data_IF_949833772941
#
_entry.id   IF_949833772941
#
_cell.length_a   1.000
_cell.length_b   1.000
_cell.length_c   1.000
_cell.angle_alpha   90.00
_cell.angle_beta   90.00
_cell.angle_gamma   90.00
#
_symmetry.space_group_name_H-M   'P 1'
#
loop_
_entity.id
_entity.type
_entity.pdbx_description
1 polymer ?
#
# COMPACT_ATOMS: atom_id res chain seq x y z
N UNK A 1 -13.32 -37.64 12.24
CA UNK A 1 -13.16 -36.26 12.02
C UNK A 1 -12.28 -35.49 12.18
N UNK A 2 -11.10 -35.15 11.24
CA UNK A 2 -10.05 -34.69 11.45
C UNK A 2 -10.26 -33.19 11.64
N UNK A 3 -9.61 -32.44 12.62
CA UNK A 3 -9.36 -31.28 13.21
C UNK A 3 -8.96 -30.68 11.91
N UNK A 4 -9.78 -29.53 11.19
CA UNK A 4 -8.87 -28.90 10.11
C UNK A 4 -8.01 -28.16 10.87
N UNK A 5 -6.58 -27.73 9.89
CA UNK A 5 -5.23 -27.40 10.68
C UNK A 5 -5.88 -25.77 10.85
N UNK A 6 -5.66 -24.54 12.15
CA UNK A 6 -5.73 -23.32 12.06
C UNK A 6 -5.77 -22.59 10.88
N UNK A 7 -6.46 -21.62 10.52
CA UNK A 7 -5.85 -21.11 8.96
C UNK A 7 -4.50 -20.17 9.31
N UNK A 8 -3.41 -20.05 8.70
CA UNK A 8 -2.18 -19.51 8.93
C UNK A 8 -3.00 -18.03 8.22
N UNK A 9 -2.54 -17.16 9.07
CA UNK A 9 -2.46 -15.95 9.20
C UNK A 9 -0.81 -15.41 9.54
N UNK A 10 -0.47 -14.73 7.44
CA UNK A 10 0.79 -14.90 7.57
C UNK A 10 0.87 -13.04 7.68
N UNK A 11 1.32 -12.30 8.59
CA UNK A 11 1.59 -10.78 8.82
C UNK A 11 3.01 -10.74 7.84
N UNK A 12 2.87 -9.44 7.45
CA UNK A 12 4.39 -8.97 6.83
C UNK A 12 5.34 -8.65 7.87
N UNK A 13 6.79 -9.16 8.21
CA UNK A 13 7.45 -8.46 9.25
C UNK A 13 7.19 -7.58 9.32
N UNK A 14 6.36 -6.73 10.28
CA UNK A 14 7.07 -5.35 10.48
C UNK A 14 8.42 -5.71 11.47
N UNK A 15 9.19 -4.18 11.52
CA UNK A 15 10.52 -4.22 11.61
C UNK A 15 10.82 -5.79 12.94
N UNK A 16 11.39 -6.67 12.77
CA UNK A 16 11.91 -7.44 13.81
C UNK A 16 12.82 -6.86 14.61
N UNK A 17 12.95 -7.49 15.72
CA UNK A 17 13.52 -6.68 17.22
C UNK A 17 15.39 -6.45 16.72
N UNK A 18 15.47 -7.31 15.94
CA UNK A 18 16.71 -7.60 15.29
C UNK A 18 17.26 -6.40 14.31
N UNK A 19 16.24 -5.96 12.83
CA UNK A 19 16.35 -4.50 12.97
C UNK A 19 16.41 -3.74 13.39
N UNK A 20 15.89 -3.63 14.52
CA UNK A 20 15.77 -2.21 15.27
C UNK A 20 17.70 -1.78 15.78
N UNK A 21 18.02 -3.29 16.23
CA UNK A 21 19.52 -3.38 16.95
C UNK A 21 20.28 -2.87 15.75
N UNK A 22 20.43 -3.66 14.12
CA UNK A 22 20.96 -3.35 13.10
C UNK A 22 20.98 -1.39 13.07
N UNK A 23 19.69 -0.91 13.10
CA UNK A 23 19.76 0.41 12.73
C UNK A 23 20.28 1.20 14.04
N UNK A 24 20.30 0.99 14.52
CA UNK A 24 20.74 1.21 15.87
C UNK A 24 22.38 1.42 15.77
N UNK A 25 22.69 0.14 15.72
CA UNK A 25 23.92 0.06 15.00
C UNK A 25 24.80 1.14 14.03
N UNK A 26 24.47 0.94 12.97
CA UNK A 26 24.67 1.95 11.73
C UNK A 26 24.72 3.40 12.43
N UNK A 27 23.98 3.83 12.42
CA UNK A 27 23.72 5.13 13.05
C UNK A 27 24.58 5.48 14.30
N UNK A 28 24.40 4.54 15.00
CA UNK A 28 25.65 4.76 16.22
C UNK A 28 27.23 4.91 15.43
N UNK A 29 27.42 4.07 14.66
CA UNK A 29 29.22 4.24 13.51
C UNK A 29 29.09 5.56 12.75
N UNK A 30 27.91 5.72 11.82
CA UNK A 30 27.49 6.99 11.61
C UNK A 30 28.01 8.15 12.42
N UNK A 31 27.16 8.06 12.91
CA UNK A 31 27.16 9.34 13.60
C UNK A 31 28.29 9.82 14.74
N UNK A 32 29.56 8.55 15.08
CA UNK A 32 30.36 9.27 15.44
C UNK A 32 31.23 9.39 14.40
N UNK A 33 31.10 9.46 13.52
CA UNK A 33 32.14 10.13 12.06
C UNK A 33 31.84 11.42 11.66
N UNK A 34 30.61 12.31 12.18
CA UNK A 34 29.89 13.19 11.67
C UNK A 34 31.28 14.58 11.38
N UNK A 35 32.41 14.39 11.96
CA UNK A 35 33.28 15.34 11.66
C UNK A 35 33.64 15.56 10.11
N UNK A 36 33.42 14.18 9.54
CA UNK A 36 34.05 14.24 8.26
C UNK A 36 32.59 14.66 6.94
N UNK A 37 31.87 15.06 7.67
CA UNK A 37 30.85 15.83 7.25
C UNK A 37 29.65 17.25 7.70
N UNK A 38 30.86 17.93 7.22
CA UNK A 38 30.61 19.56 8.12
C UNK A 38 29.29 20.06 8.01
N UNK A 39 28.56 19.72 6.81
CA UNK A 39 26.64 19.80 6.72
C UNK A 39 25.76 19.31 7.32
N UNK A 40 26.37 18.04 7.97
CA UNK A 40 25.40 17.02 8.66
C UNK A 40 25.50 17.48 10.36
N UNK A 41 24.02 17.21 10.72
CA UNK A 41 23.99 17.53 12.51
C UNK A 41 24.01 16.48 13.07
N UNK A 42 22.85 15.43 12.16
CA UNK A 42 22.73 14.01 12.63
C UNK A 42 22.43 12.67 11.26
N UNK A 43 22.58 11.61 11.58
CA UNK A 43 21.91 10.39 10.49
C UNK A 43 20.59 9.94 11.16
N UNK A 44 19.42 10.26 11.03
CA UNK A 44 18.27 9.42 11.78
C UNK A 44 17.41 8.43 10.82
N UNK A 45 16.43 8.08 11.91
CA UNK A 45 15.79 7.28 10.30
C UNK A 45 14.55 8.19 10.00
N UNK A 46 14.45 7.60 8.80
CA UNK A 46 13.49 8.79 7.90
C UNK A 46 11.92 7.97 7.91
N UNK A 47 11.38 8.75 8.80
CA UNK A 47 9.62 8.73 8.83
C UNK A 47 8.66 8.68 7.75
N UNK A 48 8.83 7.72 7.08
CA UNK A 48 7.79 7.40 5.75
C UNK A 48 7.58 6.53 5.94
N UNK A 49 5.65 6.41 5.77
CA UNK A 49 4.95 5.18 5.93
C UNK A 49 5.54 3.80 4.80
N UNK A 50 5.55 2.46 5.74
CA UNK A 50 5.96 1.64 4.64
C UNK A 50 4.89 1.42 3.07
N UNK A 51 5.77 1.54 2.46
CA UNK A 51 3.89 1.50 1.13
C UNK A 51 4.28 0.03 0.74
N UNK A 52 3.05 -0.23 0.53
CA UNK A 52 2.49 -1.83 0.29
C UNK A 52 3.60 -2.53 -0.47
N UNK A 53 4.04 -1.65 -1.65
CA UNK A 53 5.18 -2.17 -2.51
C UNK A 53 6.37 -3.22 -2.23
N UNK A 54 5.74 -4.59 -1.48
CA UNK A 54 6.91 -5.53 -1.44
C UNK A 54 8.47 -5.71 -1.79
N UNK A 55 8.64 -5.11 -3.29
CA UNK A 55 9.61 -5.55 -4.27
C UNK A 55 10.36 -4.45 -3.31
N UNK A 56 9.82 -3.11 -2.48
CA UNK A 56 10.79 -2.02 -2.66
C UNK A 56 11.05 -1.49 -1.25
N UNK A 57 10.39 -2.39 -0.31
CA UNK A 57 10.17 -2.01 1.24
C UNK A 57 11.63 -1.30 1.75
N UNK A 58 12.51 -0.35 2.11
CA UNK A 58 13.28 -0.05 2.39
C UNK A 58 13.74 1.00 3.73
N UNK A 59 14.17 0.32 4.51
CA UNK A 59 14.05 1.44 6.06
C UNK A 59 15.26 2.91 5.15
N UNK A 60 14.90 4.05 5.26
CA UNK A 60 15.62 4.73 4.72
C UNK A 60 16.24 5.56 6.05
N UNK A 61 17.44 5.84 6.26
CA UNK A 61 18.01 6.47 6.89
C UNK A 61 18.43 8.23 6.36
N UNK A 62 18.35 9.15 6.42
CA UNK A 62 18.33 10.55 6.40
C UNK A 62 19.25 11.34 7.19
N UNK A 63 20.40 12.34 6.16
CA UNK A 63 20.79 13.21 6.63
C UNK A 63 20.34 14.51 7.28
N UNK A 64 20.17 14.91 8.41
CA UNK A 64 19.81 16.08 9.32
C UNK A 64 20.66 17.05 8.98
N UNK A 65 20.65 18.69 7.99
CA UNK A 65 21.59 19.30 8.00
C UNK A 65 21.56 19.96 8.98
N UNK A 66 22.46 20.69 9.53
CA UNK A 66 23.06 21.94 10.41
C UNK A 66 21.99 23.40 10.27
N UNK A 67 22.11 23.20 8.93
CA UNK A 67 20.80 24.38 8.71
C UNK A 67 19.86 24.48 8.17
N UNK A 68 18.83 25.04 8.50
CA UNK A 68 17.64 24.91 7.76
C UNK A 68 17.29 24.93 6.52
N UNK A 69 18.51 25.77 5.80
CA UNK A 69 18.08 26.52 4.89
C UNK A 69 18.15 25.63 3.50
N UNK A 70 18.34 24.33 3.17
CA UNK A 70 17.73 23.38 2.19
C UNK A 70 17.20 22.16 2.28
N UNK A 71 15.60 22.15 1.21
CA UNK A 71 15.24 21.17 1.74
C UNK A 71 15.48 20.13 1.19
N UNK A 72 17.01 20.18 0.46
CA UNK A 72 17.33 19.19 -0.04
C UNK A 72 18.40 17.93 1.23
N UNK A 73 17.76 16.56 1.18
CA UNK A 73 18.02 15.89 2.00
C UNK A 73 18.77 14.05 1.76
N UNK A 74 19.85 13.89 2.20
CA UNK A 74 20.52 13.26 1.98
C UNK A 74 19.80 11.91 1.89
N UNK A 75 19.67 10.73 1.83
CA UNK A 75 18.66 9.44 1.56
C UNK A 75 19.62 7.89 1.38
N UNK A 76 19.76 7.39 2.51
CA UNK A 76 20.23 5.95 2.24
C UNK A 76 19.24 5.20 2.57
N UNK A 77 19.07 3.86 0.98
CA UNK A 77 18.13 3.20 1.30
C UNK A 77 18.92 1.67 2.10
N UNK A 78 17.96 1.18 3.08
CA UNK A 78 18.44 0.08 3.37
C UNK A 78 17.55 -1.29 3.24
N UNK A 79 17.89 -2.55 2.79
CA UNK A 79 16.88 -3.51 2.08
C UNK A 79 16.21 -3.78 3.71
N UNK A 80 14.93 -4.36 3.17
CA UNK A 80 13.98 -4.57 4.68
C UNK A 80 14.57 -5.99 4.73
N UNK A 81 14.94 -6.81 4.04
CA UNK A 81 15.42 -7.97 3.99
C UNK A 81 17.17 -8.33 4.85
N UNK A 82 17.50 -9.26 5.59
CA UNK A 82 18.72 -9.51 5.74
C UNK A 82 19.90 -9.37 4.60
N UNK A 83 20.36 -8.79 3.89
CA UNK A 83 20.98 -9.07 2.74
C UNK A 83 22.26 -9.92 2.94
N UNK A 84 22.63 -10.62 4.10
CA UNK A 84 23.36 -11.61 4.98
C UNK A 84 24.88 -10.98 4.68
N UNK A 85 25.42 -10.07 3.39
CA UNK A 85 26.55 -10.26 2.59
C UNK A 85 27.06 -8.72 3.61
N UNK A 86 26.85 -7.92 4.37
CA UNK A 86 27.44 -6.75 4.71
C UNK A 86 27.27 -7.00 6.25
N UNK A 87 28.77 -6.14 7.00
CA UNK A 87 28.40 -5.90 8.18
C UNK A 87 28.17 -4.64 8.70
N UNK A 88 26.96 -3.87 10.00
CA UNK A 88 27.05 -2.76 10.39
C UNK A 88 27.96 -1.89 10.17
N UNK A 89 29.40 -2.25 10.07
CA UNK A 89 30.08 -1.33 9.82
C UNK A 89 30.54 -0.57 8.51
N UNK A 90 30.51 -1.72 7.58
CA UNK A 90 30.68 -1.64 6.06
C UNK A 90 29.61 -0.96 5.34
N UNK A 91 28.39 -0.80 6.01
CA UNK A 91 26.77 -0.27 5.51
C UNK A 91 26.95 1.01 6.21
N UNK A 92 27.74 1.68 7.49
CA UNK A 92 27.71 2.48 7.95
C UNK A 92 28.71 3.43 6.83
N UNK A 93 29.92 2.82 6.86
CA UNK A 93 31.27 3.24 5.66
C UNK A 93 30.10 3.55 4.49
N UNK A 94 29.39 2.72 3.78
CA UNK A 94 29.14 3.25 2.69
C UNK A 94 28.26 4.51 2.61
N UNK A 95 27.22 4.26 3.57
CA UNK A 95 26.49 5.45 3.51
C UNK A 95 27.34 6.62 3.68
N UNK A 96 27.89 6.94 4.70
CA UNK A 96 29.34 7.79 4.93
C UNK A 96 29.74 8.45 3.28
N UNK A 97 30.34 7.33 2.94
CA UNK A 97 30.63 7.83 1.56
C UNK A 97 29.99 8.06 0.68
N UNK A 98 28.88 7.84 0.17
CA UNK A 98 27.38 8.45 -0.39
C UNK A 98 27.06 9.97 -0.23
N UNK A 99 26.73 9.78 1.28
CA UNK A 99 27.10 10.80 2.07
C UNK A 99 27.87 12.35 1.42
N UNK A 100 29.02 12.11 1.44
CA UNK A 100 30.25 12.50 1.17
C UNK A 100 29.59 13.29 -0.25
N UNK A 101 29.79 12.59 -1.26
CA UNK A 101 29.64 12.22 -2.25
C UNK A 101 28.18 13.51 -2.71
N UNK A 102 27.02 12.96 -2.13
CA UNK A 102 25.62 14.01 -2.08
C UNK A 102 26.07 15.36 -1.70
N UNK A 103 27.01 15.63 -0.77
CA UNK A 103 27.84 17.09 0.10
C UNK A 103 28.07 17.69 -1.19
N UNK A 104 29.00 17.03 -1.94
CA UNK A 104 29.68 17.38 -3.46
C UNK A 104 28.27 17.94 -4.55
N UNK A 105 27.98 17.27 -4.41
CA UNK A 105 26.59 16.72 -5.60
C UNK A 105 25.25 18.13 -5.47
N UNK A 106 25.16 18.51 -3.92
CA UNK A 106 24.57 19.27 -3.64
C UNK A 106 25.46 20.71 -4.09
N UNK A 107 26.17 20.49 -4.11
CA UNK A 107 26.99 22.18 -4.25
C UNK A 107 26.94 22.84 -5.91
N UNK A 108 27.09 21.36 -6.86
CA UNK A 108 27.57 21.92 -7.98
C UNK A 108 25.98 21.22 -8.96
N UNK A 109 25.29 20.93 -8.10
CA UNK A 109 23.78 20.58 -9.32
C UNK A 109 22.94 21.03 -8.39
N UNK A 110 21.93 21.87 -9.99
CA UNK A 110 20.34 22.26 -9.66
C UNK A 110 19.30 21.22 -9.77
N UNK A 111 20.18 20.23 -10.04
CA UNK A 111 18.69 18.68 -9.57
C UNK A 111 17.85 19.08 -8.73
N UNK A 112 18.24 19.21 -7.50
CA UNK A 112 17.11 19.40 -6.28
C UNK A 112 15.96 20.97 -6.32
N UNK A 113 16.87 21.95 -6.88
CA UNK A 113 16.41 22.87 -7.56
C UNK A 113 15.18 23.04 -8.43
N UNK A 114 15.58 22.20 -9.58
CA UNK A 114 14.85 21.66 -10.86
C UNK A 114 13.62 20.55 -10.07
N UNK A 115 13.75 20.08 -9.30
CA UNK A 115 13.29 19.23 -9.14
C UNK A 115 11.84 19.73 -7.80
N UNK A 116 12.37 20.46 -7.67
CA UNK A 116 11.53 21.32 -6.85
C UNK A 116 10.07 22.23 -7.25
N UNK A 117 11.12 23.13 -8.05
CA UNK A 117 10.30 23.78 -9.26
C UNK A 117 9.31 23.16 -10.21
N UNK A 118 9.60 21.49 -10.45
CA UNK A 118 8.53 20.74 -11.33
C UNK A 118 7.51 20.31 -10.50
N UNK A 119 7.88 20.59 -9.19
CA UNK A 119 6.99 18.93 -8.35
C UNK A 119 5.84 20.54 -7.51
N UNK A 120 6.40 21.28 -7.37
CA UNK A 120 6.19 22.42 -6.15
C UNK A 120 4.54 22.90 -6.95
N UNK A 121 4.29 23.14 -8.25
CA UNK A 121 3.00 23.55 -9.32
C UNK A 121 1.85 22.75 -8.96
N UNK A 122 2.41 21.32 -8.82
CA UNK A 122 1.49 19.97 -8.86
C UNK A 122 1.04 19.99 -7.31
N UNK A 123 1.47 20.20 -6.33
CA UNK A 123 1.40 19.87 -4.96
C UNK A 123 0.80 21.12 -4.22
N UNK A 124 1.11 22.63 -5.48
CA UNK A 124 0.49 23.86 -4.82
C UNK A 124 -1.29 23.47 -5.24
N UNK A 125 -1.31 23.31 -6.81
CA UNK A 125 -2.70 22.72 -6.82
C UNK A 125 -4.04 21.75 -6.36
N UNK A 126 -2.74 21.05 -5.67
CA UNK A 126 -3.40 20.07 -4.49
C UNK A 126 -4.26 20.92 -3.39
N UNK A 127 -3.71 22.07 -3.12
CA UNK A 127 -3.15 22.34 -1.52
C UNK A 127 -4.83 23.03 -1.11
N UNK A 128 -5.93 22.80 -2.15
CA UNK A 128 -7.18 23.46 -1.74
C UNK A 128 -8.08 22.04 -0.64
N UNK A 129 -8.66 22.81 0.55
CA UNK A 129 -9.27 22.28 1.42
C UNK A 129 -8.74 21.74 2.85
N UNK A 130 -9.44 21.21 3.63
CA UNK A 130 -9.09 20.84 4.93
C UNK A 130 -7.71 19.86 5.09
N UNK A 131 -7.60 19.32 4.38
CA UNK A 131 -5.86 18.56 4.59
C UNK A 131 -4.86 19.01 3.05
N UNK A 132 -4.46 19.68 3.27
CA UNK A 132 -3.25 20.38 2.46
C UNK A 132 -2.31 19.60 2.27
N UNK A 133 -2.14 18.90 1.15
CA UNK A 133 -1.23 17.73 0.95
C UNK A 133 0.25 18.85 1.08
N UNK A 134 1.66 18.48 2.10
CA UNK A 134 3.03 19.34 1.85
C UNK A 134 4.27 18.57 1.62
N UNK A 135 5.08 18.93 1.03
CA UNK A 135 6.03 18.98 0.98
C UNK A 135 7.06 18.69 2.01
N UNK A 136 7.48 17.30 2.72
CA UNK A 136 7.88 17.57 4.07
C UNK A 136 9.69 17.25 3.90
N UNK A 137 9.91 16.85 2.83
CA UNK A 137 11.36 16.75 2.05
C UNK A 137 11.74 16.66 0.78
N UNK A 138 12.71 17.23 -0.20
CA UNK A 138 12.93 16.91 -1.26
C UNK A 138 14.36 16.09 -1.57
N UNK A 139 14.74 14.95 -1.57
CA UNK A 139 16.35 14.33 -1.71
C UNK A 139 16.70 13.74 -2.81
N UNK A 140 17.98 13.52 -2.82
CA UNK A 140 18.64 12.22 -3.23
C UNK A 140 18.84 10.74 -2.57
N UNK A 141 17.93 9.97 -3.04
CA UNK A 141 18.11 8.39 -3.04
C UNK A 141 19.48 7.74 -3.38
N UNK A 142 20.10 7.09 -2.13
CA UNK A 142 21.26 6.21 -2.96
C UNK A 142 20.73 4.72 -2.68
N UNK A 143 20.80 4.05 -3.59
CA UNK A 143 20.61 2.34 -3.29
C UNK A 143 21.77 1.57 -3.76
N UNK A 144 22.17 0.97 -2.67
CA UNK A 144 23.24 0.05 -2.74
C UNK A 144 23.20 -0.79 -4.24
N UNK A 145 22.10 -1.06 -4.86
CA UNK A 145 21.94 -1.41 -6.05
C UNK A 145 21.65 -0.64 -7.57
N UNK A 146 21.69 0.67 -7.35
CA UNK A 146 21.87 1.48 -7.96
C UNK A 146 23.04 2.42 -8.42
N UNK A 147 23.57 2.15 -9.14
CA UNK A 147 24.54 2.97 -9.99
C UNK A 147 24.41 4.74 -9.93
N UNK A 148 23.08 5.23 -10.52
CA UNK A 148 22.93 6.52 -10.10
C UNK A 148 21.91 6.40 -9.00
N UNK A 149 21.84 7.87 -8.72
CA UNK A 149 21.01 8.19 -7.12
C UNK A 149 19.29 8.61 -7.70
N UNK A 150 17.88 8.08 -7.52
CA UNK A 150 17.18 8.13 -7.51
C UNK A 150 16.83 10.12 -6.76
N UNK A 151 15.98 10.92 -7.41
CA UNK A 151 15.54 11.81 -6.73
C UNK A 151 13.71 11.23 -6.37
N UNK A 152 14.07 11.70 -4.99
CA UNK A 152 13.22 11.16 -3.65
C UNK A 152 12.00 12.24 -2.96
N UNK A 153 11.49 12.39 -2.74
CA UNK A 153 10.03 13.19 -2.58
C UNK A 153 9.49 13.06 -1.78
N UNK A 154 9.35 13.48 -0.03
CA UNK A 154 8.47 12.96 1.09
C UNK A 154 7.33 13.80 0.98
N UNK A 155 6.18 13.25 0.63
CA UNK A 155 5.02 14.27 0.98
C UNK A 155 3.99 14.02 2.38
N UNK A 156 3.82 15.08 2.76
CA UNK A 156 2.83 14.41 4.23
C UNK A 156 1.33 14.68 3.37
N UNK A 157 0.62 13.63 3.40
CA UNK A 157 -0.98 13.71 2.74
C UNK A 157 -1.47 12.67 3.23
N UNK A 158 -2.81 12.24 2.80
CA UNK A 158 -3.72 10.92 3.49
C UNK A 158 -2.64 9.73 2.52
N UNK A 159 -2.64 8.71 3.63
CA UNK A 159 -2.50 7.50 3.04
C UNK A 159 -3.56 6.44 3.01
N UNK A 160 -3.63 5.57 2.34
CA UNK A 160 -4.48 4.74 2.46
C UNK A 160 -5.63 4.26 3.14
N UNK A 161 -5.29 4.62 4.61
CA UNK A 161 -5.72 4.55 6.16
C UNK A 161 -6.53 6.12 6.22
N UNK A 162 -6.37 6.60 5.60
CA UNK A 162 -7.48 8.29 5.57
C UNK A 162 -6.79 8.65 6.76
N UNK A 163 -5.91 8.59 7.12
CA UNK A 163 -4.42 9.40 8.31
C UNK A 163 -3.75 10.37 7.55
N UNK A 164 -2.97 11.28 7.99
CA UNK A 164 -2.45 11.68 7.68
C UNK A 164 -0.89 11.02 7.84
N UNK A 165 -0.01 10.95 6.86
CA UNK A 165 1.71 10.77 7.10
C UNK A 165 2.30 11.19 5.85
N UNK A 166 3.36 10.76 5.96
CA UNK A 166 4.41 10.67 4.92
C UNK A 166 4.43 9.44 4.05
N UNK A 167 3.99 10.07 2.74
CA UNK A 167 4.33 9.05 1.74
C UNK A 167 5.62 9.55 0.47
N UNK A 168 6.32 8.16 0.62
CA UNK A 168 7.75 8.65 -0.42
C UNK A 168 7.14 8.12 -1.83
N UNK A 169 8.02 9.37 -2.44
CA UNK A 169 8.06 8.75 -3.94
C UNK A 169 9.46 9.22 -4.22
N UNK A 170 10.34 7.88 -4.95
CA UNK A 170 11.28 7.56 -5.42
C UNK A 170 11.44 7.66 -6.97
N UNK A 171 12.14 8.22 -7.46
CA UNK A 171 11.95 8.46 -9.37
C UNK A 171 13.83 8.47 -9.77
N UNK A 172 13.63 7.98 -10.84
CA UNK A 172 15.39 7.77 -11.61
C UNK A 172 15.39 9.48 -12.22
N UNK A 173 14.43 10.24 -12.43
CA UNK A 173 14.49 11.99 -13.18
C UNK A 173 13.80 12.64 -12.55
N UNK A 174 13.19 13.55 -13.56
CA UNK A 174 12.30 14.30 -12.71
C UNK A 174 11.05 14.15 -13.69
N UNK A 175 10.93 13.95 -14.93
CA UNK A 175 9.84 13.29 -15.54
C UNK A 175 8.97 12.11 -14.77
N UNK A 176 9.03 10.89 -14.58
CA UNK A 176 8.72 10.04 -13.76
C UNK A 176 8.47 10.48 -12.07
N UNK A 177 9.30 11.34 -11.48
CA UNK A 177 8.50 12.04 -10.02
C UNK A 177 7.88 12.57 -10.67
N UNK A 178 7.59 13.75 -11.26
CA UNK A 178 6.13 14.62 -11.66
C UNK A 178 5.11 13.61 -11.90
N UNK A 179 5.64 12.66 -12.95
CA UNK A 179 4.00 11.83 -13.18
C UNK A 179 3.52 10.59 -11.95
N UNK A 180 5.13 11.02 -11.13
CA UNK A 180 4.11 10.46 -9.41
C UNK A 180 3.80 11.13 -8.65
N UNK A 181 3.89 11.74 -8.61
CA UNK A 181 3.84 13.35 -7.67
C UNK A 181 2.02 13.73 -8.26
N UNK A 182 1.96 13.76 -9.45
CA UNK A 182 1.21 13.88 -10.02
C UNK A 182 0.12 12.95 -9.32
N UNK A 183 -0.10 11.50 -9.41
CA UNK A 183 -0.72 10.27 -9.38
C UNK A 183 -0.86 10.23 -7.64
N UNK A 184 -0.02 10.66 -7.12
CA UNK A 184 0.04 11.05 -5.77
C UNK A 184 -1.13 12.17 -4.62
N UNK A 185 -1.12 12.97 -5.74
CA UNK A 185 -1.58 14.18 -5.46
C UNK A 185 -3.86 13.79 -6.35
N UNK A 186 -3.61 13.15 -6.76
CA UNK A 186 -4.54 12.76 -7.49
C UNK A 186 -5.86 11.74 -6.41
N UNK A 187 -5.01 10.91 -6.22
CA UNK A 187 -4.86 9.48 -5.11
C UNK A 187 -5.36 10.65 -3.82
N UNK A 188 -4.53 11.25 -3.30
CA UNK A 188 -5.13 12.13 -1.88
C UNK A 188 -5.95 12.81 -2.21
N UNK A 189 -6.52 13.50 -3.33
CA UNK A 189 -8.18 14.02 -3.58
C UNK A 189 -9.32 13.58 -3.41
N UNK A 190 -8.87 11.91 -4.22
CA UNK A 190 -9.64 11.07 -3.93
C UNK A 190 -9.81 10.38 -2.42
N UNK A 191 -8.90 10.65 -1.78
CA UNK A 191 -8.92 10.58 -0.39
C UNK A 191 -9.20 11.33 0.89
N UNK A 192 -9.17 12.62 0.53
CA UNK A 192 -10.01 13.49 1.05
C UNK A 192 -11.38 13.21 0.87
N UNK A 193 -11.89 13.33 -0.03
CA UNK A 193 -13.69 12.79 -0.19
C UNK A 193 -14.29 11.97 0.31
N UNK A 194 -13.10 10.46 0.63
CA UNK A 194 -13.28 9.56 1.10
C UNK A 194 -13.25 9.73 2.64
N UNK A 195 -12.48 10.57 3.18
CA UNK A 195 -12.15 10.86 4.60
C UNK A 195 -13.18 11.66 5.08
N UNK A 196 -13.96 12.74 4.34
CA UNK A 196 -15.21 13.47 4.63
C UNK A 196 -16.01 12.73 4.98
N UNK A 197 -16.53 11.83 3.89
CA UNK A 197 -17.39 10.59 4.23
C UNK A 197 -17.37 9.82 5.78
N UNK A 198 -16.10 9.69 6.10
CA UNK A 198 -15.51 8.76 6.90
C UNK A 198 -15.90 9.84 8.48
N UNK A 199 -15.19 10.74 7.73
CA UNK A 199 -16.02 11.97 9.45
C UNK A 199 -17.44 12.12 9.55
N UNK A 200 -18.02 12.11 8.83
CA UNK A 200 -19.91 12.58 8.76
C UNK A 200 -20.23 11.29 9.09
N UNK A 201 -19.77 10.17 9.40
CA UNK A 201 -20.89 8.95 9.28
C UNK A 201 -20.01 8.36 10.92
N UNK A 202 -18.72 8.99 11.48
CA UNK A 202 -18.10 8.37 12.70
C UNK A 202 -17.43 6.83 12.13
N UNK A 203 -17.17 6.67 10.98
CA UNK A 203 -16.87 5.06 10.52
C UNK A 203 -15.24 5.72 10.35
N UNK A 204 -14.22 4.20 10.77
CA UNK A 204 -13.00 4.25 10.85
C UNK A 204 -12.69 4.22 9.29
N UNK A 205 -13.73 3.48 8.42
CA UNK A 205 -13.71 3.45 6.96
C UNK A 205 -14.45 2.36 6.61
N UNK A 206 -14.10 1.91 5.77
CA UNK A 206 -15.26 0.41 4.79
C UNK A 206 -14.69 -0.80 4.96
N UNK A 207 -15.41 -1.97 4.78
CA UNK A 207 -14.46 -3.07 4.58
C UNK A 207 -15.74 -3.87 3.55
N UNK A 208 -15.19 -4.71 2.74
CA UNK A 208 -15.80 -5.01 1.55
C UNK A 208 -16.42 -6.29 1.61
N UNK A 209 -17.78 -7.15 0.99
CA UNK A 209 -17.93 -7.97 1.46
C UNK A 209 -17.23 -9.05 0.65
N UNK A 210 -16.44 -8.95 0.17
CA UNK A 210 -15.28 -9.86 -0.37
C UNK A 210 -14.20 -10.20 1.24
N UNK A 211 -13.89 -8.94 1.37
CA UNK A 211 -13.24 -9.45 2.44
C UNK A 211 -13.63 -9.70 4.08
N UNK A 212 -15.31 -9.38 3.95
CA UNK A 212 -16.04 -10.51 4.73
C UNK A 212 -16.12 -11.76 4.72
N UNK A 213 -16.24 -12.35 3.64
CA UNK A 213 -16.33 -13.60 2.95
C UNK A 213 -15.12 -14.49 3.18
N UNK A 214 -13.75 -13.71 3.08
CA UNK A 214 -12.53 -14.18 3.73
C UNK A 214 -12.50 -14.20 4.76
N UNK A 215 -13.05 -12.96 5.79
CA UNK A 215 -12.84 -13.67 6.89
C UNK A 215 -13.95 -14.69 7.33
N UNK A 216 -14.91 -14.40 6.65
CA UNK A 216 -15.89 -15.86 7.62
C UNK A 216 -15.76 -16.87 7.22
N UNK A 217 -14.64 -16.90 6.31
CA UNK A 217 -14.07 -18.80 5.81
C UNK A 217 -12.81 -18.88 6.24
N UNK A 218 -12.44 -18.17 7.07
CA UNK A 218 -11.13 -18.22 7.65
C UNK A 218 -11.23 -18.12 9.13
N UNK A 219 -12.92 -18.18 9.61
CA UNK A 219 -13.08 -18.03 10.97
C UNK A 219 -12.11 -16.95 11.71
N UNK A 220 -11.86 -15.79 11.04
CA UNK A 220 -11.04 -14.54 11.59
C UNK A 220 -12.06 -13.58 12.01
N UNK A 221 -11.97 -13.00 13.51
CA UNK A 221 -12.50 -12.07 13.99
C UNK A 221 -12.41 -10.77 12.96
N UNK A 222 -13.55 -9.94 12.47
CA UNK A 222 -13.04 -8.96 11.86
C UNK A 222 -12.56 -7.80 12.16
N UNK A 223 -13.29 -7.46 13.58
CA UNK A 223 -12.14 -6.58 14.87
C UNK A 223 -10.45 -6.70 14.27
N UNK A 224 -9.95 -7.92 14.89
CA UNK A 224 -8.80 -8.62 14.65
C UNK A 224 -8.08 -8.00 13.05
N UNK A 225 -8.86 -8.20 12.43
CA UNK A 225 -8.26 -8.50 11.02
C UNK A 225 -8.23 -7.03 11.02
N UNK A 226 -9.15 -6.42 11.00
CA UNK A 226 -9.33 -4.26 10.53
C UNK A 226 -8.27 -3.88 11.95
N UNK A 227 -7.66 -4.53 12.72
CA UNK A 227 -6.23 -3.80 13.57
C UNK A 227 -5.17 -4.25 12.87
N UNK A 228 -4.99 -5.37 12.44
CA UNK A 228 -4.00 -5.73 11.70
C UNK A 228 -3.76 -4.74 10.08
N UNK A 229 -4.74 -5.38 9.53
CA UNK A 229 -4.49 -4.29 8.36
C UNK A 229 -4.27 -2.56 8.44
N UNK A 230 -5.18 -1.75 9.51
CA UNK A 230 -4.75 -0.58 9.79
C UNK A 230 -3.38 -0.62 10.31
N UNK A 231 -2.57 -1.59 10.74
CA UNK A 231 -1.15 -1.49 11.08
C UNK A 231 -0.28 -1.53 10.14
N UNK A 232 -0.40 -2.91 9.66
CA UNK A 232 -0.01 -3.53 8.24
C UNK A 232 0.02 -2.59 6.70
N UNK A 233 -1.17 -2.88 6.80
CA UNK A 233 -1.66 -2.11 5.55
C UNK A 233 -2.67 -3.03 4.79
N UNK A 234 -1.96 -4.64 4.89
CA UNK A 234 -2.33 -5.80 4.34
C UNK A 234 -2.38 -6.87 5.15
N UNK A 235 -2.93 -8.40 4.68
CA UNK A 235 -2.70 -9.30 5.79
C UNK A 235 -2.79 -10.55 4.63
N UNK A 236 -2.26 -11.77 4.77
CA UNK A 236 -2.63 -12.66 3.56
C UNK A 236 -2.84 -13.76 4.79
N UNK A 237 -4.27 -14.52 4.36
CA UNK A 237 -4.83 -15.75 4.94
C UNK A 237 -5.14 -16.82 3.73
N UNK A 238 -4.48 -17.81 4.36
CA UNK A 238 -4.83 -19.37 3.43
C UNK A 238 -6.49 -19.60 4.27
N UNK A 239 -7.25 -20.13 3.64
CA UNK A 239 -8.27 -20.84 4.17
C UNK A 239 -8.65 -21.97 3.49
N UNK A 240 -9.35 -23.06 3.71
CA UNK A 240 -10.19 -24.01 2.71
C UNK A 240 -11.77 -23.72 2.02
N UNK A 241 -12.05 -23.35 1.11
CA UNK A 241 -13.78 -23.33 0.80
C UNK A 241 -13.79 -24.89 0.53
N UNK A 242 -15.26 -24.92 0.51
CA UNK A 242 -15.68 -25.86 0.01
C UNK A 242 -15.48 -26.71 -1.08
N UNK A 243 -15.39 -27.89 -0.97
CA UNK A 243 -14.50 -28.95 -1.85
C UNK A 243 -13.21 -29.07 -1.66
N UNK A 244 -12.74 -28.82 -0.55
CA UNK A 244 -11.26 -29.49 -0.12
C UNK A 244 -9.96 -27.99 -1.14
N UNK A 245 -10.53 -26.93 -1.48
CA UNK A 245 -9.47 -26.53 -2.83
C UNK A 245 -9.40 -25.43 -1.44
N UNK A 246 -7.85 -25.12 -1.70
CA UNK A 246 -7.42 -24.11 -0.41
C UNK A 246 -7.17 -22.36 -1.49
N UNK A 247 -7.34 -21.99 -0.76
CA UNK A 247 -7.30 -20.39 -1.22
C UNK A 247 -6.73 -19.96 -0.49
N UNK A 248 -6.06 -18.89 -1.43
CA UNK A 248 -5.40 -17.65 -0.53
C UNK A 248 -6.08 -16.29 -0.70
N UNK A 249 -6.82 -15.72 0.51
CA UNK A 249 -7.00 -14.07 0.73
C UNK A 249 -6.13 -13.32 1.05
N UNK A 250 -6.50 -12.66 0.24
CA UNK A 250 -5.61 -10.88 1.07
C UNK A 250 -6.49 -10.02 1.04
N UNK A 251 -6.06 -9.13 2.42
CA UNK A 251 -6.72 -7.88 2.66
C UNK A 251 -6.08 -6.75 2.75
N UNK A 252 -6.31 -5.65 2.08
CA UNK A 252 -5.89 -4.95 1.49
C UNK A 252 -6.57 -3.65 1.36
N UNK A 253 -5.90 -2.76 2.76
CA UNK A 253 -6.20 -1.27 2.60
C UNK A 253 -5.89 -0.11 1.64
N UNK A 254 -7.07 0.46 0.90
CA UNK A 254 -6.90 0.88 -0.18
C UNK A 254 -7.83 2.50 -0.10
N UNK A 255 -7.40 3.48 0.55
CA UNK A 255 -8.87 4.89 0.55
C UNK A 255 -10.07 4.65 1.51
N UNK A 256 -9.76 3.94 2.44
CA UNK A 256 -10.18 4.02 3.59
C UNK A 256 -11.23 2.64 3.59
N UNK A 257 -10.97 2.03 2.55
CA UNK A 257 -11.74 0.75 2.34
C UNK A 257 -10.73 -0.27 2.84
N UNK A 258 -11.72 -1.38 3.08
CA UNK A 258 -10.59 -2.72 3.71
C UNK A 258 -11.14 -3.66 2.50
N UNK A 259 -10.44 -3.91 1.04
CA UNK A 259 -10.64 -4.48 0.13
C UNK A 259 -10.45 -5.88 0.02
N UNK A 260 -11.13 -7.19 -0.43
CA UNK A 260 -10.48 -8.27 -0.48
C UNK A 260 -10.17 -8.66 -1.29
N UNK A 261 -8.89 -9.76 -1.95
CA UNK A 261 -8.66 -10.42 -2.88
C UNK A 261 -8.62 -11.71 -2.62
N UNK A 262 -8.96 -12.99 -3.75
CA UNK A 262 -9.19 -14.27 -3.23
C UNK A 262 -8.09 -14.93 -4.46
N UNK A 263 -7.08 -15.55 -4.69
CA UNK A 263 -6.82 -16.51 -5.65
C UNK A 263 -6.71 -18.47 -4.94
N UNK A 264 -7.35 -19.04 -5.84
CA UNK A 264 -7.51 -20.27 -5.92
C UNK A 264 -5.71 -20.94 -5.85
N UNK A 265 -5.67 -21.66 -4.97
CA UNK A 265 -4.10 -22.34 -5.53
C UNK A 265 -3.93 -23.36 -6.64
N UNK A 266 -5.58 -23.53 -7.61
CA UNK A 266 -5.43 -23.99 -8.85
C UNK A 266 -5.12 -23.29 -10.29
N UNK A 267 -5.50 -21.72 -9.44
CA UNK A 267 -5.41 -21.16 -10.46
C UNK A 267 -6.20 -20.81 -11.50
N UNK A 268 -7.60 -21.73 -11.31
CA UNK A 268 -8.55 -21.39 -12.39
C UNK A 268 -9.45 -20.09 -12.49
N UNK A 269 -9.51 -19.04 -11.27
CA UNK A 269 -10.18 -18.28 -11.18
C UNK A 269 -9.09 -17.15 -10.39
N UNK A 270 -9.84 -15.56 -10.46
CA UNK A 270 -9.01 -14.67 -9.44
C UNK A 270 -10.25 -13.75 -9.34
N UNK A 271 -10.26 -13.08 -8.10
CA UNK A 271 -11.00 -11.99 -7.66
C UNK A 271 -10.02 -10.76 -7.19
N UNK A 272 -9.66 -9.70 -7.66
CA UNK A 272 -8.57 -8.56 -7.65
C UNK A 272 -9.30 -7.33 -7.94
N UNK A 273 -9.11 -6.29 -6.86
CA UNK A 273 -9.23 -5.30 -7.46
C UNK A 273 -11.05 -4.94 -7.97
N UNK A 274 -11.74 -5.93 -7.45
CA UNK A 274 -13.21 -6.39 -7.52
C UNK A 274 -13.55 -6.83 -9.26
N UNK A 275 -12.81 -7.24 -10.03
CA UNK A 275 -12.46 -7.80 -10.90
C UNK A 275 -12.30 -8.97 -10.74
N UNK A 276 -13.57 -9.75 -11.28
CA UNK A 276 -13.39 -11.83 -11.26
C UNK A 276 -12.62 -12.00 -12.54
N UNK A 277 -11.76 -13.18 -12.96
CA UNK A 277 -10.85 -13.53 -14.20
C UNK A 277 -11.50 -14.82 -13.86
N UNK A 278 -12.03 -15.59 -14.67
CA UNK A 278 -11.92 -17.02 -15.15
C UNK A 278 -11.48 -17.90 -15.72
N UNK A 279 -10.44 -18.93 -15.90
CA UNK A 279 -9.65 -19.21 -17.03
C UNK A 279 -10.22 -20.51 -17.71
N UNK A 280 -10.00 -20.44 -19.06
CA UNK A 280 -10.86 -21.65 -19.64
C UNK A 280 -12.17 -21.79 -19.83
N UNK A 281 -13.02 -19.59 -19.36
CA UNK A 281 -14.04 -19.87 -20.00
C UNK A 281 -14.28 -19.33 -21.09
N UNK A 282 -15.17 -19.80 -22.47
CA UNK A 282 -15.41 -19.11 -23.32
C UNK A 282 -16.93 -19.20 -23.08
N UNK A 283 -17.49 -18.14 -23.11
CA UNK A 283 -18.81 -17.92 -23.09
C UNK A 283 -19.35 -16.88 -24.22
N UNK A 284 -19.74 -17.56 -25.12
CA UNK A 284 -20.71 -16.72 -26.15
C UNK A 284 -21.20 -15.47 -26.03
N UNK A 285 -21.18 -14.27 -26.63
CA UNK A 285 -21.21 -12.98 -26.97
C UNK A 285 -22.97 -12.91 -26.37
N UNK A 286 -23.61 -13.63 -26.37
CA UNK A 286 -24.78 -13.39 -26.07
C UNK A 286 -24.84 -14.05 -24.61
N UNK A 287 -24.64 -14.85 -23.66
CA UNK A 287 -24.66 -14.39 -22.15
C UNK A 287 -23.82 -13.54 -21.29
N UNK A 288 -22.27 -13.16 -22.54
CA UNK A 288 -21.47 -12.19 -21.83
C UNK A 288 -22.38 -10.74 -21.61
N UNK A 289 -23.24 -10.66 -23.13
CA UNK A 289 -24.15 -9.62 -22.73
C UNK A 289 -25.21 -9.59 -21.79
N UNK A 290 -25.71 -10.77 -21.34
CA UNK A 290 -26.83 -11.04 -20.08
C UNK A 290 -25.88 -11.25 -18.66
N UNK A 291 -25.19 -11.02 -18.52
CA UNK A 291 -24.64 -11.02 -17.01
C UNK A 291 -24.81 -10.03 -16.26
N UNK A 292 -24.51 -8.27 -17.01
CA UNK A 292 -24.45 -7.58 -16.67
C UNK A 292 -25.95 -7.19 -15.48
N UNK A 293 -25.68 -6.52 -14.40
CA UNK A 293 -26.96 -6.87 -13.36
C UNK A 293 -27.03 -7.90 -12.71
N UNK A 294 -26.81 -9.11 -12.98
CA UNK A 294 -26.98 -9.98 -12.20
C UNK A 294 -26.23 -10.19 -11.19
N UNK A 295 -26.86 -10.79 -10.02
CA UNK A 295 -25.65 -10.97 -8.74
C UNK A 295 -24.39 -12.25 -8.62
N UNK A 296 -23.43 -11.95 -8.60
CA UNK A 296 -22.43 -13.52 -8.49
C UNK A 296 -23.01 -14.48 -8.15
N UNK A 297 -23.25 -14.34 -6.85
CA UNK A 297 -23.82 -16.07 -6.31
C UNK A 297 -25.49 -16.65 -7.20
N UNK A 298 -25.66 -15.75 -8.00
CA UNK A 298 -26.77 -16.27 -9.01
C UNK A 298 -25.65 -16.84 -10.70
N UNK A 299 -24.94 -16.42 -10.52
CA UNK A 299 -23.83 -16.88 -11.56
C UNK A 299 -22.60 -18.25 -11.42
N UNK A 300 -22.02 -18.20 -10.43
CA UNK A 300 -20.98 -18.69 -9.81
C UNK A 300 -21.49 -19.02 -8.24
N UNK A 301 -21.74 -20.40 -8.48
CA UNK A 301 -22.03 -21.12 -7.10
C UNK A 301 -20.13 -21.58 -6.20
N UNK A 302 -19.96 -20.02 -6.06
CA UNK A 302 -18.82 -20.56 -4.86
C UNK A 302 -19.27 -19.65 -3.60
N UNK A 303 -19.25 -20.77 -2.74
CA UNK A 303 -19.36 -19.66 -0.95
C UNK A 303 -17.90 -19.03 -0.80
N UNK A 304 -16.92 -18.55 -1.25
CA UNK A 304 -15.93 -17.79 -1.15
C UNK A 304 -16.03 -16.75 -2.13
N UNK A 305 -16.97 -16.51 -3.02
CA UNK A 305 -17.01 -15.10 -3.70
C UNK A 305 -18.57 -14.17 -3.03
N UNK A 306 -18.33 -12.67 -3.07
CA UNK A 306 -18.94 -12.30 -2.92
C UNK A 306 -20.57 -12.61 -3.18
N UNK A 307 -21.47 -12.98 -2.45
CA UNK A 307 -23.11 -13.61 -3.79
C UNK A 307 -23.55 -12.63 -3.98
N UNK A 308 -23.49 -11.18 -3.04
CA UNK A 308 -24.80 -9.91 -3.22
C UNK A 308 -23.30 -9.02 -4.57
N UNK A 309 -22.42 -9.45 -4.79
CA UNK A 309 -21.75 -8.57 -6.34
C UNK A 309 -22.90 -8.46 -7.02
N UNK A 310 -23.03 -7.32 -7.70
CA UNK A 310 -23.14 -7.20 -9.47
C UNK A 310 -22.12 -7.23 -10.12
N UNK A 311 -22.00 -7.71 -11.13
CA UNK A 311 -21.78 -8.01 -12.41
C UNK A 311 -22.22 -6.39 -13.09
N UNK A 312 -21.01 -5.22 -13.98
CA UNK A 312 -21.39 -4.30 -13.86
C UNK A 312 -21.10 -4.31 -15.84
N UNK A 313 -19.80 -5.31 -15.82
CA UNK A 313 -19.27 -5.40 -16.94
C UNK A 313 -18.66 -6.61 -17.33
N UNK A 314 -18.59 -6.99 -18.47
CA UNK A 314 -18.13 -8.11 -19.16
C UNK A 314 -17.00 -8.16 -20.37
N UNK A 315 -15.73 -8.99 -20.05
CA UNK A 315 -15.00 -8.31 -21.31
C UNK A 315 -13.29 -9.12 -21.19
N UNK A 316 -12.70 -9.13 -21.80
CA UNK A 316 -11.65 -9.42 -21.77
C UNK A 316 -10.22 -8.71 -19.82
N UNK A 317 -9.79 -9.76 -19.60
CA UNK A 317 -9.14 -8.56 -18.85
C UNK A 317 -8.55 -7.59 -19.11
N UNK A 318 -8.41 -6.40 -17.87
CA UNK A 318 -7.83 -5.04 -18.33
C UNK A 318 -5.90 -5.35 -18.24
N UNK A 319 -5.96 -6.52 -17.34
CA UNK A 319 -4.07 -6.46 -17.60
C UNK A 319 -4.19 -8.11 -17.37
N UNK A 320 -3.73 -9.12 -18.23
CA UNK A 320 -3.19 -10.25 -17.86
C UNK A 320 -2.68 -10.34 -16.07
N UNK A 321 -3.15 -11.13 -14.95
CA UNK A 321 -2.13 -11.25 -14.13
C UNK A 321 -0.90 -12.21 -13.90
N UNK A 322 0.08 -12.07 -13.94
CA UNK A 322 0.97 -13.05 -14.81
C UNK A 322 1.53 -13.56 -13.47
N UNK A 323 1.24 -13.47 -12.42
CA UNK A 323 1.54 -14.17 -11.21
C UNK A 323 0.52 -15.06 -11.23
N UNK A 324 -0.39 -15.54 -11.86
CA UNK A 324 -2.03 -16.33 -11.70
C UNK A 324 -1.69 -17.16 -13.40
N UNK A 325 -1.27 -16.38 -14.62
CA UNK A 325 -1.58 -16.78 -15.48
C UNK A 325 -0.42 -16.81 -16.40
N UNK A 326 0.13 -17.85 -17.47
CA UNK A 326 0.92 -17.97 -18.01
C UNK A 326 0.62 -16.86 -19.62
N UNK A 327 1.19 -16.30 -20.31
CA UNK A 327 1.26 -15.31 -20.96
C UNK A 327 0.21 -15.87 -22.26
N UNK A 328 0.19 -17.59 -22.46
CA UNK A 328 -0.35 -18.16 -23.48
C UNK A 328 -1.73 -18.31 -23.49
N UNK A 329 -2.57 -17.55 -24.49
CA UNK A 329 -3.68 -17.39 -25.45
C UNK A 329 -4.66 -18.32 -24.54
N UNK A 330 -4.83 -18.16 -23.11
CA UNK A 330 -5.82 -18.68 -22.51
C UNK A 330 -7.42 -17.85 -22.53
N UNK A 331 -8.46 -18.67 -22.67
CA UNK A 331 -9.71 -18.01 -23.12
C UNK A 331 -10.26 -17.46 -21.70
N UNK A 332 -9.74 -16.25 -21.29
CA UNK A 332 -10.30 -15.19 -20.02
C UNK A 332 -11.17 -14.29 -20.60
N UNK A 333 -12.33 -14.83 -18.98
CA UNK A 333 -13.29 -13.86 -19.15
C UNK A 333 -13.34 -12.97 -17.81
N UNK A 334 -13.33 -11.58 -17.69
CA UNK A 334 -13.18 -10.46 -16.61
C UNK A 334 -14.32 -10.15 -16.89
N UNK A 335 -15.29 -10.15 -15.60
CA UNK A 335 -16.63 -9.47 -15.09
C UNK A 335 -15.67 -8.57 -14.06
N UNK A 336 -16.19 -7.37 -14.53
CA UNK A 336 -16.16 -6.04 -13.53
C UNK A 336 -17.02 -6.35 -12.97
N UNK A 337 -17.16 -5.83 -11.62
CA UNK A 337 -18.07 -6.44 -10.09
C UNK A 337 -18.32 -5.07 -9.43
N UNK A 338 -19.38 -4.94 -8.65
CA UNK A 338 -19.64 -3.92 -8.21
C UNK A 338 -19.91 -4.29 -7.04
N UNK A 339 -19.02 -4.81 -5.99
CA UNK A 339 -19.45 -4.94 -5.12
C UNK A 339 -19.36 -4.44 -2.93
N UNK A 340 -20.47 -4.65 -2.77
CA UNK A 340 -20.91 -3.71 -1.38
C UNK A 340 -19.74 -3.33 -0.34
N UNK A 341 -20.19 -2.71 0.70
CA UNK A 341 -19.16 -2.30 1.38
C UNK A 341 -20.10 -2.02 2.94
N UNK A 342 -19.79 -2.00 3.91
CA UNK A 342 -19.85 -2.06 4.89
C UNK A 342 -19.20 -0.86 5.87
N UNK A 343 -19.74 0.08 6.51
CA UNK A 343 -19.11 0.84 7.43
C UNK A 343 -18.18 0.02 8.66
N UNK A 344 -16.54 0.54 8.98
CA UNK A 344 -16.33 -0.08 10.37
C UNK A 344 -16.82 1.03 11.35
N UNK A 345 -17.29 0.84 12.20
CA UNK A 345 -17.67 1.63 13.55
C UNK A 345 -16.31 1.96 14.05
N UNK A 346 -16.25 3.44 14.29
CA UNK A 346 -15.52 3.96 15.34
C UNK A 346 -14.47 3.66 16.41
N UNK A 347 -15.82 3.31 17.29
CA UNK A 347 -15.66 3.01 18.79
C UNK A 347 -15.14 1.18 18.50
N UNK A 348 -15.75 0.73 18.15
CA UNK A 348 -15.35 -1.16 18.04
C UNK A 348 -14.60 -1.48 16.81
N UNK A 349 -14.46 -0.93 15.99
CA UNK A 349 -13.57 -1.66 15.10
C UNK A 349 -14.21 -2.98 13.93
N UNK A 350 -15.48 -2.22 14.23
CA UNK A 350 -16.46 -3.56 13.93
C UNK A 350 -17.65 -3.40 12.57
N UNK A 351 -17.41 -4.07 11.90
CA UNK A 351 -18.47 -4.08 10.63
C UNK A 351 -20.17 -3.71 11.04
N UNK A 352 -20.25 -2.47 10.89
CA UNK A 352 -21.88 -1.82 10.90
C UNK A 352 -22.73 -2.98 9.76
N UNK A 353 -23.32 -3.77 10.50
CA UNK A 353 -24.34 -4.26 9.57
C UNK A 353 -25.23 -3.29 8.94
N UNK A 354 -25.63 -3.31 7.67
CA UNK A 354 -26.72 -2.23 7.34
C UNK A 354 -27.92 -2.22 7.56
N UNK A 355 -28.86 -1.53 8.54
CA UNK A 355 -29.63 -2.16 9.09
C UNK A 355 -29.79 -0.83 10.90
N UNK A 356 -28.52 -0.79 11.80
CA UNK A 356 -28.58 0.30 12.71
C UNK A 356 -28.71 1.01 12.87
N UNK A 357 -28.89 2.10 11.57
CA UNK A 357 -28.57 3.64 11.67
C UNK A 357 -30.17 4.38 11.72
N UNK A 358 -30.84 5.03 12.54
CA UNK A 358 -31.48 5.69 13.35
C UNK A 358 -33.10 5.07 13.75
N UNK A 359 -33.28 4.66 15.03
CA UNK A 359 -33.82 4.36 15.87
C UNK A 359 -33.61 4.54 17.34
N UNK A 360 -32.89 5.03 18.15
CA UNK A 360 -32.90 5.65 18.81
C UNK A 360 -32.00 6.64 19.99
N UNK A 361 -32.62 8.18 19.30
CA UNK A 361 -32.38 9.38 20.17
C UNK A 361 -33.97 9.90 20.51
N UNK A 362 -33.61 9.45 21.89
CA UNK A 362 -34.86 9.44 22.53
C UNK A 362 -35.47 10.86 22.41
N UNK A 363 -36.97 10.32 22.20
CA UNK A 363 -37.89 11.48 22.86
C UNK A 363 -37.63 10.86 24.44
N UNK A 364 -37.12 10.92 25.40
CA UNK A 364 -37.87 11.69 26.46
C UNK A 364 -37.70 13.35 27.50
#
# INVERSE_FOLDING_TARGET
MTRAAPPRITIPAAVTPFRAIELGEILRIANSKLAALPWVRAFEIALARETADTRRCQTQIRAVPKTRERRAEFRYALPLADSGCSGFADRAWDMLGLAHEFGTMRRHSDLVERALSSIEPIIRAAAEGPMPPKLASLGATFDFMNVEPGITADLEMLGHDLKMGIERITAPDLEPLQRQVSRAMDDHRRRIVARGRSDATGALGWIDHTALAILGHAHVPASEAIEVVAREGWVHISFSACGSEELHGTLIQLDGRIEGWIVPRSGGWSLKHRELTVRGARLPETLMNSLPGRSVGAVFANAALPGEAVIVSCGKPTAPDPDIFDDDADDLVSLRLMVPACEIDGATGRPRTAGSSVGDRGLR
#
